data_IF_034565323909
#
_entry.id   IF_034565323909
#
_cell.length_a   1.000
_cell.length_b   1.000
_cell.length_c   1.000
_cell.angle_alpha   90.00
_cell.angle_beta   90.00
_cell.angle_gamma   90.00
#
_symmetry.space_group_name_H-M   'P 1'
#
loop_
_entity.id
_entity.type
_entity.pdbx_description
1 polymer ?
#
# COMPACT_ATOMS: atom_id res chain seq x y z
N UNK A 1 -27.87 18.18 9.18
CA UNK A 1 -26.52 16.84 8.85
C UNK A 1 -25.61 16.26 10.33
N UNK A 2 -25.58 15.29 10.44
CA UNK A 2 -24.83 14.97 11.40
C UNK A 2 -23.57 15.50 11.44
N UNK A 3 -22.61 15.02 12.58
CA UNK A 3 -21.30 15.55 12.43
C UNK A 3 -20.77 14.59 11.79
N UNK A 4 -21.03 13.23 11.41
CA UNK A 4 -19.79 12.39 10.34
C UNK A 4 -19.78 12.81 9.06
N UNK A 5 -20.99 12.80 8.61
CA UNK A 5 -21.56 13.62 7.15
C UNK A 5 -21.26 14.72 6.74
N UNK A 6 -21.24 15.48 7.65
CA UNK A 6 -20.51 16.93 7.47
C UNK A 6 -18.99 16.46 7.52
N UNK A 7 -18.18 16.05 8.26
CA UNK A 7 -16.63 15.64 8.16
C UNK A 7 -16.54 15.21 6.98
N UNK A 8 -17.14 14.52 6.30
CA UNK A 8 -17.02 13.26 5.04
C UNK A 8 -16.77 14.47 4.08
N UNK A 9 -18.39 15.29 3.80
CA UNK A 9 -18.73 16.12 2.87
C UNK A 9 -16.94 16.98 2.73
N UNK A 10 -17.04 17.93 3.90
CA UNK A 10 -15.85 18.27 3.66
C UNK A 10 -14.47 18.20 3.18
N UNK A 11 -14.24 16.77 3.52
CA UNK A 11 -13.03 16.33 3.49
C UNK A 11 -12.71 15.75 2.00
N UNK A 12 -14.23 15.13 1.28
CA UNK A 12 -14.11 15.03 -0.02
C UNK A 12 -14.10 16.67 -0.82
N UNK A 13 -14.21 17.81 -0.45
CA UNK A 13 -14.04 18.80 -0.70
C UNK A 13 -12.63 19.13 -1.02
N UNK A 14 -11.68 18.80 0.20
CA UNK A 14 -10.65 19.27 0.35
C UNK A 14 -9.94 18.65 -0.64
N UNK A 15 -10.18 16.91 -0.76
CA UNK A 15 -9.20 16.30 -1.96
C UNK A 15 -9.66 16.51 -2.84
N UNK A 16 -10.60 16.83 -3.59
CA UNK A 16 -11.23 17.24 -4.57
C UNK A 16 -10.52 18.36 -5.25
N UNK A 17 -10.18 19.48 -4.34
CA UNK A 17 -9.51 20.24 -4.79
C UNK A 17 -8.16 20.42 -5.18
N UNK A 18 -7.34 18.77 -3.98
CA UNK A 18 -6.13 18.83 -4.10
C UNK A 18 -5.51 18.47 -5.10
N UNK A 19 -6.46 17.44 -6.12
CA UNK A 19 -6.00 16.89 -7.73
C UNK A 19 -5.55 18.17 -8.59
N UNK A 20 -6.21 19.25 -8.42
CA UNK A 20 -5.93 19.88 -9.37
C UNK A 20 -4.80 20.33 -9.21
N UNK A 21 -3.87 20.23 -8.42
CA UNK A 21 -2.14 20.28 -8.10
C UNK A 21 -1.78 19.54 -8.13
N UNK A 22 -2.19 17.88 -8.56
CA UNK A 22 -1.89 17.08 -9.28
C UNK A 22 -1.97 17.10 -10.79
N UNK A 23 -3.00 17.46 -11.34
CA UNK A 23 -2.85 17.81 -12.88
C UNK A 23 -2.06 18.90 -13.08
N UNK A 24 -1.24 20.04 -12.25
CA UNK A 24 -0.79 20.84 -12.52
C UNK A 24 1.10 20.69 -12.56
N UNK A 25 1.28 19.50 -11.49
CA UNK A 25 2.73 19.51 -11.29
C UNK A 25 2.48 17.64 -10.69
N UNK A 26 3.79 17.27 -11.59
CA UNK A 26 3.91 15.65 -11.01
C UNK A 26 4.17 15.38 -9.25
N UNK A 27 3.13 14.36 -8.82
CA UNK A 27 2.82 14.34 -6.97
C UNK A 27 4.56 13.21 -7.18
N UNK A 28 5.19 13.15 -6.04
CA UNK A 28 6.00 12.38 -5.75
C UNK A 28 4.96 10.83 -5.26
N UNK A 29 5.25 10.20 -5.28
CA UNK A 29 4.71 8.70 -4.51
C UNK A 29 4.33 8.81 -3.23
N UNK A 30 4.65 9.84 -2.21
CA UNK A 30 4.85 10.15 -0.71
C UNK A 30 3.44 10.82 -0.60
N UNK A 31 3.35 12.27 -1.91
CA UNK A 31 2.24 12.63 -2.15
C UNK A 31 0.95 11.87 -2.49
N UNK A 32 1.10 11.04 -3.49
CA UNK A 32 -0.26 9.89 -3.65
C UNK A 32 -0.88 9.32 -2.77
N UNK A 33 0.16 8.67 -2.16
CA UNK A 33 0.21 7.73 -1.19
C UNK A 33 -0.76 8.43 -0.06
N UNK A 34 -0.73 9.93 0.64
CA UNK A 34 -0.88 9.99 1.61
C UNK A 34 -2.45 11.13 0.98
N UNK A 35 -2.61 11.00 -0.60
CA UNK A 35 -4.11 11.32 -1.11
C UNK A 35 -4.86 10.35 -0.49
N UNK A 36 -4.52 8.81 -1.08
CA UNK A 36 -5.43 7.49 -1.03
C UNK A 36 -5.85 7.39 0.59
N UNK A 37 -4.71 7.77 1.48
CA UNK A 37 -4.62 7.24 2.72
C UNK A 37 -5.60 8.44 3.73
N UNK A 38 -5.85 9.84 2.87
CA UNK A 38 -6.64 10.78 3.50
C UNK A 38 -7.94 10.67 3.09
N UNK A 39 -8.25 10.26 1.97
CA UNK A 39 -9.67 9.59 1.21
C UNK A 39 -10.04 8.75 2.33
N UNK A 40 -9.20 7.57 2.47
CA UNK A 40 -9.30 6.21 3.16
C UNK A 40 -10.91 5.72 2.87
N UNK A 41 -12.08 5.12 3.72
CA UNK A 41 -12.92 4.92 2.88
C UNK A 41 -14.04 5.60 1.89
N UNK A 42 -13.44 7.17 2.07
CA UNK A 42 -14.39 7.72 0.72
C UNK A 42 -13.31 7.60 -0.08
N UNK A 43 -12.45 6.98 -0.26
CA UNK A 43 -11.59 7.11 -2.16
C UNK A 43 -12.38 6.86 -3.32
N UNK A 44 -13.63 5.64 -2.97
CA UNK A 44 -14.64 5.50 -4.15
C UNK A 44 -15.58 6.32 -4.52
N UNK A 45 -15.77 7.77 -3.52
CA UNK A 45 -17.01 8.53 -3.63
C UNK A 45 -15.78 9.68 -4.11
N UNK A 46 -14.94 9.88 -3.97
CA UNK A 46 -13.63 10.84 -4.20
C UNK A 46 -13.88 10.71 -5.73
N UNK A 47 -13.42 9.67 -6.02
CA UNK A 47 -13.11 9.37 -7.54
C UNK A 47 -14.33 9.79 -8.43
N UNK A 48 -15.55 9.36 -8.29
CA UNK A 48 -17.44 9.62 -8.78
C UNK A 48 -17.31 11.61 -8.54
N UNK A 49 -17.16 12.09 -8.06
CA UNK A 49 -17.06 13.55 -7.15
C UNK A 49 -16.21 13.88 -8.44
N UNK A 50 -14.97 13.51 -8.25
CA UNK A 50 -13.58 14.31 -9.62
C UNK A 50 -14.15 13.60 -10.86
N UNK A 51 -14.47 12.95 -10.84
CA UNK A 51 -14.63 12.73 -12.41
C UNK A 51 -15.95 13.48 -13.36
N UNK A 52 -16.53 13.35 -12.52
CA UNK A 52 -18.12 14.63 -12.55
C UNK A 52 -17.77 15.67 -12.32
N UNK A 53 -16.94 16.08 -12.07
CA UNK A 53 -16.40 17.41 -12.13
C UNK A 53 -15.48 17.85 -13.26
N UNK A 54 -14.49 17.09 -13.77
CA UNK A 54 -13.58 17.36 -14.86
C UNK A 54 -14.39 17.35 -15.99
N UNK A 55 -15.97 17.53 -15.94
CA UNK A 55 -16.76 17.77 -17.24
C UNK A 55 -17.01 19.43 -17.43
N UNK A 56 -16.58 19.54 -18.55
CA UNK A 56 -16.35 20.73 -19.03
C UNK A 56 -16.45 21.55 -20.58
N UNK A 57 -16.85 22.54 -20.57
CA UNK A 57 -17.38 23.07 -21.43
C UNK A 57 -15.99 22.48 -22.93
N UNK A 58 -14.69 23.30 -22.19
CA UNK A 58 -13.50 22.71 -22.90
C UNK A 58 -12.62 21.60 -22.79
N UNK A 59 -13.21 20.91 -24.34
CA UNK A 59 -12.96 19.65 -24.66
C UNK A 59 -11.43 19.25 -24.10
N UNK A 60 -10.21 20.05 -24.43
CA UNK A 60 -9.18 19.71 -24.32
C UNK A 60 -8.62 19.76 -22.95
N UNK A 61 -9.59 20.96 -22.23
CA UNK A 61 -9.36 20.39 -20.50
C UNK A 61 -9.57 19.29 -20.31
N UNK A 62 -11.13 19.24 -20.34
CA UNK A 62 -11.67 17.89 -19.88
C UNK A 62 -10.89 16.72 -19.55
N UNK A 63 -10.06 16.40 -21.30
CA UNK A 63 -9.59 14.83 -21.70
C UNK A 63 -8.23 15.39 -20.75
N UNK A 64 -7.58 16.60 -20.78
CA UNK A 64 -6.19 16.29 -20.11
C UNK A 64 -6.87 16.41 -18.74
N UNK A 65 -7.48 16.53 -17.95
CA UNK A 65 -8.05 16.28 -16.66
C UNK A 65 -8.65 15.02 -15.90
N UNK A 66 -9.24 14.25 -17.47
CA UNK A 66 -9.75 13.04 -17.56
C UNK A 66 -8.55 12.02 -17.37
N UNK A 67 -7.29 11.99 -18.22
CA UNK A 67 -6.09 11.44 -18.36
C UNK A 67 -5.37 11.52 -17.08
N UNK A 68 -5.14 12.74 -16.70
CA UNK A 68 -4.64 13.12 -15.09
C UNK A 68 -4.86 12.10 -13.92
N UNK A 69 -6.05 12.26 -14.08
CA UNK A 69 -6.89 11.36 -13.67
C UNK A 69 -7.22 9.63 -12.76
N UNK A 70 -6.85 9.50 -14.17
CA UNK A 70 -6.86 7.69 -15.30
C UNK A 70 -5.46 7.45 -14.38
N UNK A 71 -4.27 8.42 -14.57
CA UNK A 71 -2.87 8.17 -14.20
C UNK A 71 -2.99 8.30 -12.72
N UNK A 72 -3.52 9.21 -12.22
CA UNK A 72 -3.78 9.09 -10.82
C UNK A 72 -4.52 7.90 -9.86
N UNK A 73 -5.44 7.11 -10.65
CA UNK A 73 -5.81 6.29 -10.26
C UNK A 73 -5.05 4.71 -10.34
N UNK A 74 -4.17 4.78 -11.94
CA UNK A 74 -2.97 3.74 -11.66
C UNK A 74 -2.19 4.12 -10.74
N UNK A 75 -1.78 5.26 -10.50
CA UNK A 75 -0.64 5.15 -9.23
C UNK A 75 -1.01 4.46 -7.82
N UNK A 76 -2.44 5.11 -6.89
CA UNK A 76 -2.89 4.80 -6.42
C UNK A 76 -2.67 3.11 -6.13
N UNK A 77 -3.58 2.58 -7.36
CA UNK A 77 -3.91 0.87 -7.46
C UNK A 77 -1.76 0.49 -7.01
N UNK A 78 -0.85 1.00 -8.37
CA UNK A 78 0.25 -0.04 -8.08
C UNK A 78 0.34 0.39 -6.65
N UNK A 79 0.93 1.78 -6.19
CA UNK A 79 1.35 1.91 -4.90
C UNK A 79 0.72 0.90 -3.61
N UNK A 80 -0.45 0.95 -3.98
CA UNK A 80 -1.67 -0.05 -2.80
C UNK A 80 -1.05 -1.79 -3.23
N UNK A 81 -1.03 -2.11 -3.87
CA UNK A 81 -0.41 -3.18 -4.40
C UNK A 81 0.93 -3.52 -3.88
N UNK A 82 1.97 -2.95 -3.71
CA UNK A 82 3.42 -2.91 -3.33
C UNK A 82 3.30 -2.86 -1.83
N UNK A 83 2.23 -1.86 -1.42
CA UNK A 83 2.22 -2.04 -0.13
C UNK A 83 1.95 -3.89 1.01
N UNK A 84 0.86 -3.72 -0.11
CA UNK A 84 0.31 -5.21 0.22
C UNK A 84 1.78 -6.39 -0.06
N UNK A 85 2.00 -6.14 -0.54
CA UNK A 85 3.29 -7.27 -0.98
C UNK A 85 4.26 -6.46 0.34
N UNK A 86 4.45 -5.40 0.05
CA UNK A 86 5.49 -5.31 1.75
C UNK A 86 4.85 -5.26 2.85
N UNK A 87 3.66 -5.71 3.19
CA UNK A 87 3.31 -6.17 4.50
C UNK A 87 3.14 -7.43 4.60
N UNK A 88 3.45 -8.43 3.18
CA UNK A 88 3.61 -10.06 3.34
C UNK A 88 4.83 -10.14 4.69
N UNK A 89 4.08 -11.59 5.49
CA UNK A 89 5.18 -12.02 6.89
C UNK A 89 5.31 -13.03 6.63
N UNK A 90 6.64 -13.58 6.92
CA UNK A 90 6.93 -14.98 7.26
C UNK A 90 6.27 -15.68 7.47
N UNK A 91 6.19 -16.93 7.42
CA UNK A 91 5.31 -17.76 8.54
C UNK A 91 5.55 -18.18 9.82
N UNK A 92 7.01 -17.93 10.09
CA UNK A 92 7.27 -17.89 11.49
C UNK A 92 7.63 -16.44 11.92
N UNK A 93 6.88 -15.84 13.22
CA UNK A 93 7.67 -14.64 13.57
C UNK A 93 9.06 -14.80 14.34
N UNK A 94 9.91 -13.47 14.51
CA UNK A 94 10.85 -13.38 15.09
C UNK A 94 11.03 -14.49 16.83
N UNK A 95 9.88 -14.38 17.73
CA UNK A 95 10.11 -15.09 18.72
C UNK A 95 9.84 -16.26 18.52
N UNK A 96 9.61 -17.33 17.06
CA UNK A 96 9.35 -18.31 17.05
C UNK A 96 10.15 -18.88 16.63
N UNK A 97 11.13 -18.17 15.44
CA UNK A 97 12.76 -18.02 14.90
C UNK A 97 13.87 -18.63 16.25
N UNK A 98 13.79 -17.04 17.13
CA UNK A 98 14.79 -17.51 18.15
C UNK A 98 14.54 -19.08 19.46
N UNK A 99 13.18 -19.13 19.81
CA UNK A 99 12.64 -20.55 20.59
C UNK A 99 13.04 -21.55 19.40
N UNK A 100 12.89 -22.13 18.08
CA UNK A 100 13.52 -22.63 17.53
C UNK A 100 15.04 -22.93 17.06
N UNK A 101 15.89 -21.95 17.19
CA UNK A 101 17.57 -21.86 16.80
C UNK A 101 17.95 -21.64 18.21
N UNK A 102 17.36 -21.50 19.30
CA UNK A 102 17.71 -21.29 20.85
C UNK A 102 18.87 -20.14 20.81
N UNK A 103 18.65 -18.83 20.02
CA UNK A 103 19.03 -17.49 20.07
C UNK A 103 18.47 -16.35 20.64
N UNK A 104 19.05 -15.62 21.46
CA UNK A 104 19.01 -14.24 21.45
C UNK A 104 18.64 -13.42 20.82
N UNK A 105 18.11 -12.79 20.78
CA UNK A 105 17.42 -11.20 19.59
C UNK A 105 18.99 -10.47 19.06
N UNK A 106 18.29 -10.13 17.99
CA UNK A 106 19.73 -9.86 17.17
C UNK A 106 19.80 -10.11 15.68
N UNK A 107 21.09 -9.94 15.07
CA UNK A 107 21.16 -10.14 13.80
C UNK A 107 21.00 -11.90 13.17
N UNK A 108 21.35 -12.60 13.83
CA UNK A 108 21.12 -14.13 13.61
C UNK A 108 19.61 -14.08 12.99
N UNK A 109 18.56 -13.82 14.34
CA UNK A 109 17.29 -13.27 13.62
C UNK A 109 16.81 -12.69 12.94
N UNK A 110 17.33 -11.31 12.84
CA UNK A 110 17.46 -10.63 11.54
C UNK A 110 17.68 -11.29 10.05
N UNK A 111 18.04 -11.97 9.60
CA UNK A 111 19.37 -13.18 8.84
C UNK A 111 17.74 -13.94 8.56
N UNK A 112 17.62 -14.93 9.73
CA UNK A 112 16.96 -16.20 9.93
C UNK A 112 15.28 -15.64 9.11
N UNK A 113 14.98 -14.20 9.31
CA UNK A 113 13.83 -13.42 9.10
C UNK A 113 13.44 -13.61 7.67
N UNK A 114 14.54 -12.88 7.06
CA UNK A 114 14.98 -12.76 6.42
C UNK A 114 14.88 -13.71 4.93
N UNK A 115 15.20 -14.78 5.48
CA UNK A 115 15.72 -16.28 4.85
C UNK A 115 14.29 -16.38 4.32
N UNK A 116 13.29 -16.51 5.82
CA UNK A 116 11.88 -16.99 5.36
C UNK A 116 11.10 -16.19 4.80
N UNK A 117 11.43 -14.70 4.55
CA UNK A 117 10.44 -13.68 4.02
C UNK A 117 10.61 -14.03 2.66
N UNK A 118 11.78 -14.24 2.16
CA UNK A 118 12.18 -14.78 0.88
C UNK A 118 11.74 -15.95 -0.13
N UNK A 119 11.67 -16.89 1.24
CA UNK A 119 10.74 -18.44 0.77
C UNK A 119 9.58 -17.69 0.47
N UNK A 120 9.18 -17.27 1.29
CA UNK A 120 7.54 -16.44 1.61
C UNK A 120 6.69 -16.05 -0.14
N UNK A 121 7.86 -15.15 -0.04
CA UNK A 121 7.89 -14.39 -1.75
C UNK A 121 7.85 -15.07 -2.85
N UNK A 122 8.86 -16.34 -2.68
CA UNK A 122 8.92 -16.87 -3.92
C UNK A 122 7.91 -18.37 -3.82
N UNK A 123 7.55 -18.67 -3.00
CA UNK A 123 6.97 -20.05 -2.70
C UNK A 123 4.95 -19.86 -2.40
N UNK A 124 5.11 -18.84 -1.84
CA UNK A 124 3.83 -18.84 -1.06
C UNK A 124 3.86 -19.18 0.42
N UNK A 125 2.40 -19.11 0.90
CA UNK A 125 2.32 -19.69 2.61
C UNK A 125 2.72 -21.16 2.39
N UNK A 126 3.77 -21.53 3.14
CA UNK A 126 4.09 -22.88 3.37
C UNK A 126 3.75 -23.73 4.68
N UNK A 127 3.58 -23.39 5.52
CA UNK A 127 3.14 -23.18 6.98
C UNK A 127 3.97 -23.47 7.92
N UNK A 128 3.69 -23.60 8.99
CA UNK A 128 4.62 -23.06 10.09
C UNK A 128 5.76 -24.79 10.12
N UNK A 129 5.11 -25.85 10.33
CA UNK A 129 5.70 -27.18 10.34
C UNK A 129 7.03 -26.87 9.02
N UNK A 130 6.71 -26.48 7.86
CA UNK A 130 7.42 -26.80 6.38
C UNK A 130 8.86 -25.40 6.47
N UNK A 131 7.82 -24.47 7.16
CA UNK A 131 8.61 -23.06 7.50
C UNK A 131 9.81 -23.82 8.47
N UNK A 132 9.94 -24.48 9.50
CA UNK A 132 10.95 -24.79 10.63
C UNK A 132 11.43 -25.42 10.12
N UNK A 133 10.99 -27.13 9.12
CA UNK A 133 11.91 -27.45 8.38
C UNK A 133 12.91 -26.30 7.79
N UNK A 134 12.83 -25.80 6.90
CA UNK A 134 13.48 -24.64 5.19
C UNK A 134 14.46 -23.76 6.60
N UNK A 135 14.13 -23.36 7.49
CA UNK A 135 14.75 -22.75 8.85
C UNK A 135 15.80 -23.42 9.47
N UNK A 136 15.59 -24.75 9.97
CA UNK A 136 16.75 -25.54 10.12
C UNK A 136 17.46 -25.88 9.43
N UNK A 137 16.96 -26.56 8.25
CA UNK A 137 18.05 -26.52 7.28
C UNK A 137 19.19 -25.77 7.10
N UNK A 138 18.47 -24.40 6.30
CA UNK A 138 19.38 -23.19 6.32
C UNK A 138 20.72 -22.73 7.30
N UNK A 139 19.95 -22.94 8.41
CA UNK A 139 20.38 -22.59 9.55
C UNK A 139 22.21 -23.56 9.28
N UNK A 140 21.52 -24.51 9.39
CA UNK A 140 23.15 -25.47 9.50
C UNK A 140 23.52 -25.74 8.48
N UNK A 141 23.73 -25.21 7.58
CA UNK A 141 24.11 -24.54 6.24
C UNK A 141 24.63 -23.81 5.90
N UNK A 142 24.64 -22.80 7.54
CA UNK A 142 24.70 -21.30 7.58
C UNK A 142 26.49 -21.20 7.40
#
# INVERSE_FOLDING_TARGET
FDKETTQNVARLIELHLRFFGYSDAAWSDSAVRRYARDAGELLERLHILTRADVTTRNKRKADRLSFAYDDLENRIKELSEAEEMAAVRPDLNGEEIMAILGIPAGRDVGEAYNYLLNVRLDEGPIGADLARERLLAWWANR
#
